data_IF_073999474125
#
_entry.id   IF_073999474125
#
_cell.length_a   1.000
_cell.length_b   1.000
_cell.length_c   1.000
_cell.angle_alpha   90.00
_cell.angle_beta   90.00
_cell.angle_gamma   90.00
#
_symmetry.space_group_name_H-M   'P 1'
#
loop_
_entity.id
_entity.type
_entity.pdbx_description
1 polymer ?
#
# COMPACT_ATOMS: atom_id res chain seq x y z
N UNK A 1 23.03 -6.43 16.91
CA UNK A 1 23.00 -7.63 15.93
C UNK A 1 21.54 -7.00 14.98
N UNK A 2 21.76 -6.60 14.14
CA UNK A 2 20.48 -6.22 13.46
C UNK A 2 19.43 -7.14 13.11
N UNK A 3 18.05 -6.79 13.67
CA UNK A 3 17.16 -8.07 13.51
C UNK A 3 16.48 -7.78 12.10
N UNK A 4 16.70 -9.27 11.33
CA UNK A 4 16.55 -9.56 10.12
C UNK A 4 14.90 -9.17 9.90
N UNK A 5 14.27 -9.20 11.05
CA UNK A 5 13.08 -9.02 11.29
C UNK A 5 12.51 -7.56 10.45
N UNK A 6 13.31 -6.50 11.45
CA UNK A 6 13.15 -5.14 11.10
C UNK A 6 13.76 -4.69 9.84
N UNK A 7 14.73 -5.15 9.30
CA UNK A 7 15.11 -4.94 7.98
C UNK A 7 14.05 -5.57 6.97
N UNK A 8 13.66 -6.63 7.34
CA UNK A 8 12.75 -7.12 6.07
C UNK A 8 11.08 -6.30 6.53
N UNK A 9 10.55 -6.11 7.57
CA UNK A 9 9.42 -5.22 7.91
C UNK A 9 9.80 -3.68 7.25
N UNK A 10 11.25 -3.19 7.33
CA UNK A 10 11.54 -1.79 7.05
C UNK A 10 11.87 -1.61 5.31
N UNK A 11 11.81 -2.62 4.81
CA UNK A 11 11.54 -2.75 3.58
C UNK A 11 10.62 -3.05 2.79
N UNK A 12 9.20 -3.45 3.31
CA UNK A 12 8.08 -3.67 3.15
C UNK A 12 7.39 -2.56 3.14
N UNK A 13 7.49 -1.85 4.40
CA UNK A 13 7.05 -0.42 4.91
C UNK A 13 7.25 0.77 3.40
N UNK A 14 8.60 0.55 3.04
CA UNK A 14 9.04 1.82 2.14
C UNK A 14 7.99 1.08 1.01
N UNK A 15 8.25 -0.05 0.34
CA UNK A 15 7.46 -0.36 -1.30
C UNK A 15 6.13 -0.09 -0.96
N UNK A 16 5.24 -0.40 -0.16
CA UNK A 16 3.69 -0.05 0.42
C UNK A 16 3.21 1.24 0.65
N UNK A 17 4.29 1.86 0.86
CA UNK A 17 4.18 3.52 1.29
C UNK A 17 4.54 4.36 -0.29
N UNK A 18 5.44 3.62 -1.34
CA UNK A 18 6.10 4.55 -2.39
C UNK A 18 4.44 3.84 -3.05
N UNK A 19 4.02 2.35 -3.53
CA UNK A 19 3.05 2.26 -4.35
C UNK A 19 1.57 3.08 -3.81
N UNK A 20 0.94 3.22 -2.54
CA UNK A 20 0.05 3.94 -2.07
C UNK A 20 0.45 5.45 -2.32
N UNK A 21 1.30 6.36 -2.21
CA UNK A 21 1.52 7.45 -3.19
C UNK A 21 1.71 7.64 -4.37
N UNK A 22 1.92 6.38 -5.14
CA UNK A 22 1.81 6.78 -6.68
C UNK A 22 0.31 6.28 -7.02
N UNK A 23 -0.93 5.38 -6.51
CA UNK A 23 -1.88 5.04 -6.40
C UNK A 23 -2.94 6.34 -6.39
N UNK A 24 -2.54 6.85 -5.08
CA UNK A 24 -2.97 8.04 -4.25
C UNK A 24 -3.05 9.17 -5.23
N UNK A 25 -1.54 9.73 -5.51
CA UNK A 25 -1.18 10.73 -6.65
C UNK A 25 -2.37 10.49 -8.00
N UNK A 26 -2.65 9.42 -8.37
CA UNK A 26 -2.75 8.94 -9.78
C UNK A 26 -4.30 9.39 -9.63
N UNK A 27 -4.89 8.47 -8.29
CA UNK A 27 -6.48 9.16 -8.22
C UNK A 27 -6.92 10.25 -8.05
N UNK A 28 -6.23 11.53 -7.60
CA UNK A 28 -6.51 12.74 -7.29
C UNK A 28 -6.62 13.60 -8.55
N UNK A 29 -5.43 13.12 -9.47
CA UNK A 29 -4.90 13.30 -11.08
C UNK A 29 -6.20 13.14 -11.58
N UNK A 30 -6.80 11.92 -11.62
CA UNK A 30 -7.68 11.09 -12.42
C UNK A 30 -9.25 12.11 -12.03
N UNK A 31 -9.61 12.18 -10.36
CA UNK A 31 -10.81 12.98 -9.55
C UNK A 31 -10.90 14.78 -10.33
N UNK A 32 -9.65 15.17 -10.09
CA UNK A 32 -9.55 16.78 -10.64
C UNK A 32 -9.97 16.43 -11.79
N UNK A 33 -9.47 15.68 -12.87
CA UNK A 33 -10.04 15.90 -14.46
C UNK A 33 -11.57 15.27 -14.91
N UNK A 34 -11.88 14.48 -13.68
CA UNK A 34 -13.28 13.99 -13.88
C UNK A 34 -14.21 14.19 -12.63
N UNK A 35 -14.20 15.21 -12.41
CA UNK A 35 -14.96 15.18 -10.60
C UNK A 35 -16.25 14.36 -10.37
N UNK A 36 -17.08 14.32 -11.19
CA UNK A 36 -18.62 13.11 -11.48
C UNK A 36 -18.15 11.67 -11.66
N UNK A 37 -16.62 11.40 -11.26
CA UNK A 37 -16.02 9.59 -11.36
C UNK A 37 -15.59 9.94 -9.96
N UNK A 38 -15.90 10.68 -9.11
CA UNK A 38 -14.95 10.56 -8.05
C UNK A 38 -15.05 9.36 -6.97
N UNK A 39 -16.81 9.11 -7.07
CA UNK A 39 -16.97 8.32 -6.06
C UNK A 39 -16.86 6.49 -6.25
N UNK A 40 -16.31 6.60 -7.80
CA UNK A 40 -15.99 5.02 -8.75
C UNK A 40 -14.72 5.60 -8.19
N UNK A 41 -14.05 6.22 -8.37
CA UNK A 41 -12.54 6.29 -8.20
C UNK A 41 -12.11 6.18 -6.99
N UNK A 42 -12.33 6.20 -5.74
CA UNK A 42 -12.77 6.45 -4.39
C UNK A 42 -13.06 4.67 -4.13
N UNK A 43 -13.67 3.91 -4.50
CA UNK A 43 -14.13 2.89 -4.63
C UNK A 43 -12.89 2.10 -5.10
N UNK A 44 -12.18 2.51 -6.39
CA UNK A 44 -10.94 1.70 -6.94
C UNK A 44 -9.85 1.59 -5.90
N UNK A 45 -9.97 2.47 -5.31
CA UNK A 45 -8.49 3.25 -4.67
C UNK A 45 -8.55 2.61 -3.47
N UNK A 46 -9.65 2.35 -2.37
CA UNK A 46 -9.47 1.50 -1.72
C UNK A 46 -9.52 0.03 -2.09
N UNK A 47 -9.80 -0.56 -2.93
CA UNK A 47 -9.94 -1.79 -3.73
C UNK A 47 -7.79 -1.75 -3.79
N UNK A 48 -7.04 -0.81 -4.20
CA UNK A 48 -6.18 -1.05 -4.93
C UNK A 48 -5.10 -0.61 -3.71
N UNK A 49 -5.78 0.33 -2.63
CA UNK A 49 -4.71 -0.13 -1.21
C UNK A 49 -4.80 -1.34 -0.26
N UNK A 50 -5.84 -1.93 -0.72
CA UNK A 50 -6.40 -3.27 -0.09
C UNK A 50 -5.36 -4.17 -0.30
N UNK A 51 -5.27 -4.47 -1.86
CA UNK A 51 -4.40 -5.56 -2.19
C UNK A 51 -2.72 -4.85 -1.86
N UNK A 52 -2.58 -3.68 -2.31
CA UNK A 52 -0.52 -3.06 -1.55
C UNK A 52 -0.46 -3.68 -0.40
N UNK A 53 -1.89 -2.85 0.48
CA UNK A 53 -1.36 -3.42 2.20
C UNK A 53 -1.56 -5.02 2.72
N UNK A 54 -2.59 -5.54 1.38
CA UNK A 54 -2.49 -7.03 1.78
C UNK A 54 -1.21 -8.09 1.77
N UNK A 55 -0.15 -7.10 0.57
CA UNK A 55 1.30 -7.89 0.78
C UNK A 55 1.81 -7.67 1.93
N UNK A 56 1.41 -6.43 2.60
CA UNK A 56 2.55 -5.96 3.90
C UNK A 56 1.87 -6.90 5.17
N UNK A 57 0.81 -6.99 4.89
CA UNK A 57 0.33 -8.25 6.35
C UNK A 57 0.41 -9.59 6.31
N UNK A 58 0.55 -10.05 5.24
CA UNK A 58 0.94 -11.22 5.00
C UNK A 58 2.56 -11.01 5.55
N UNK A 59 3.71 -10.66 5.10
CA UNK A 59 4.77 -9.94 5.90
C UNK A 59 4.95 -9.70 6.90
N UNK A 60 4.16 -9.31 7.81
CA UNK A 60 3.54 -9.00 8.82
C UNK A 60 3.51 -10.11 9.91
N UNK A 61 2.78 -11.24 9.04
CA UNK A 61 2.23 -12.50 10.23
C UNK A 61 3.65 -13.20 9.87
N UNK A 62 3.79 -13.16 8.65
CA UNK A 62 5.10 -14.14 8.75
C UNK A 62 6.79 -13.81 8.91
N UNK A 63 6.18 -12.70 9.86
CA UNK A 63 7.48 -12.35 10.83
C UNK A 63 7.33 -12.88 12.44
N UNK A 64 6.46 -13.22 12.68
CA UNK A 64 5.94 -13.89 13.62
C UNK A 64 6.15 -15.23 13.67
N UNK A 65 6.79 -16.06 12.26
CA UNK A 65 6.70 -17.44 12.85
C UNK A 65 8.18 -17.64 12.13
N UNK A 66 9.35 -16.91 11.64
CA UNK A 66 10.31 -16.89 11.08
C UNK A 66 11.09 -16.74 12.33
N UNK A 67 12.05 -17.14 13.16
CA UNK A 67 13.35 -16.94 14.20
C UNK A 67 14.03 -15.96 13.74
#
# INVERSE_FOLDING_TARGET
>A
MLNLKILALGIAVLGVSLAEGFLVSNIAKSAARQPEMYSKLQTLMFVGVAFIEGTFFVLLAATFFVN
#
